data_IF_070387796055
#
_entry.id   IF_070387796055
#
_cell.length_a   1.000
_cell.length_b   1.000
_cell.length_c   1.000
_cell.angle_alpha   90.00
_cell.angle_beta   90.00
_cell.angle_gamma   90.00
#
_symmetry.space_group_name_H-M   'P 1'
#
loop_
_entity.id
_entity.type
_entity.pdbx_description
1 polymer ?
#
# COMPACT_ATOMS: atom_id res chain seq x y z
N UNK A 1 -14.63 11.05 7.22
CA UNK A 1 -15.04 10.27 8.18
C UNK A 1 -13.61 9.87 9.44
N UNK A 2 -12.61 9.58 8.91
CA UNK A 2 -11.61 9.22 9.95
C UNK A 2 -11.87 10.58 10.79
N UNK A 3 -11.68 12.06 10.18
CA UNK A 3 -11.37 13.02 10.64
C UNK A 3 -12.32 13.38 12.02
N UNK A 4 -13.30 13.45 11.85
CA UNK A 4 -14.36 13.06 13.06
C UNK A 4 -14.33 12.65 14.17
N UNK A 5 -13.34 11.85 14.26
CA UNK A 5 -12.72 10.57 15.37
C UNK A 5 -10.53 11.29 15.63
N UNK A 6 -10.58 11.24 14.52
CA UNK A 6 -9.02 11.34 14.66
C UNK A 6 -8.56 12.58 13.94
N UNK A 7 -7.56 13.45 14.63
CA UNK A 7 -7.40 14.91 14.24
C UNK A 7 -6.05 14.42 12.87
N UNK A 8 -6.17 15.01 11.96
CA UNK A 8 -5.15 14.53 10.99
C UNK A 8 -4.01 15.76 10.36
N UNK A 9 -2.54 15.55 10.67
CA UNK A 9 -1.73 16.39 10.87
C UNK A 9 -1.01 16.10 9.25
N UNK A 10 -0.19 17.31 9.22
CA UNK A 10 0.20 16.93 7.60
C UNK A 10 1.51 16.03 7.76
N UNK A 11 1.66 15.20 6.78
CA UNK A 11 2.45 14.06 6.97
C UNK A 11 1.88 12.69 7.10
N UNK A 12 0.74 12.65 7.57
CA UNK A 12 -0.27 11.70 8.18
C UNK A 12 -0.52 10.85 6.66
N UNK A 13 -0.41 9.34 6.81
CA UNK A 13 -0.67 8.79 5.55
C UNK A 13 -1.75 7.70 6.13
N UNK A 14 -2.96 7.47 4.72
CA UNK A 14 -3.92 6.93 5.02
C UNK A 14 -3.99 5.46 4.13
N UNK A 15 -4.10 4.44 4.82
CA UNK A 15 -3.98 3.09 3.98
C UNK A 15 -5.76 2.76 3.38
N UNK A 16 -6.44 3.33 2.44
CA UNK A 16 -7.78 3.04 1.83
C UNK A 16 -8.23 1.45 1.90
N UNK A 17 -7.88 0.88 2.48
CA UNK A 17 -7.38 -0.50 2.58
C UNK A 17 -7.44 -1.69 0.83
N UNK A 18 -7.20 -3.22 0.71
CA UNK A 18 -6.75 -3.50 -0.52
C UNK A 18 -8.24 -4.89 -1.01
N UNK A 19 -8.21 -4.24 -2.63
CA UNK A 19 -9.38 -5.02 -3.18
C UNK A 19 -8.67 -6.80 -2.76
N UNK A 20 -9.60 -7.13 -3.19
CA UNK A 20 -10.11 -8.58 -3.35
C UNK A 20 -8.72 -9.59 -4.39
N UNK A 21 -8.33 -10.51 -4.02
CA UNK A 21 -7.17 -11.33 -4.64
C UNK A 21 -5.68 -10.75 -4.06
N UNK A 22 -5.54 -10.78 -2.80
CA UNK A 22 -4.43 -11.04 -1.76
C UNK A 22 -3.96 -12.19 -1.79
N UNK A 23 -2.82 -12.68 -1.66
CA UNK A 23 -2.51 -13.94 -1.56
C UNK A 23 -1.06 -13.68 -0.41
N UNK A 24 -0.30 -15.27 -0.45
CA UNK A 24 1.01 -15.16 0.28
C UNK A 24 1.77 -14.48 -0.24
N UNK A 25 3.03 -13.90 0.53
CA UNK A 25 4.41 -13.54 0.07
C UNK A 25 5.60 -14.73 0.20
N UNK A 26 6.45 -14.67 -0.82
CA UNK A 26 7.13 -15.91 0.36
C UNK A 26 8.91 -15.40 -0.60
N UNK A 27 9.88 -15.83 0.56
CA UNK A 27 11.55 -14.97 0.00
C UNK A 27 11.49 -15.38 -1.25
N UNK A 28 12.51 -14.26 -1.77
CA UNK A 28 12.84 -13.93 -2.93
C UNK A 28 11.65 -13.25 -4.10
N UNK A 29 10.26 -13.21 -3.85
CA UNK A 29 9.45 -12.64 -4.13
C UNK A 29 9.53 -11.51 -4.88
N UNK A 30 9.53 -11.09 -5.80
CA UNK A 30 9.22 -9.62 -6.45
C UNK A 30 8.14 -8.60 -6.56
N UNK A 31 7.73 -8.03 -5.38
CA UNK A 31 6.46 -7.29 -5.43
C UNK A 31 6.68 -6.07 -5.78
N UNK A 32 5.81 -5.66 -7.03
CA UNK A 32 5.39 -4.24 -7.89
C UNK A 32 4.26 -3.67 -7.38
N UNK A 33 4.46 -2.57 -7.17
CA UNK A 33 3.17 -1.50 -6.75
C UNK A 33 3.01 -0.60 -7.77
N UNK A 34 1.71 -0.55 -8.37
CA UNK A 34 1.76 1.02 -9.33
C UNK A 34 0.12 1.91 -9.34
N UNK A 35 0.61 2.94 -9.33
CA UNK A 35 -0.74 3.66 -9.18
C UNK A 35 -1.28 4.03 -10.89
N UNK A 36 -2.06 4.12 -11.35
CA UNK A 36 -2.57 3.84 -12.64
C UNK A 36 -1.46 2.94 -13.41
N UNK A 37 -0.89 3.79 -14.22
CA UNK A 37 0.06 2.97 -15.26
C UNK A 37 1.68 3.23 -14.80
N UNK A 38 1.98 3.97 -13.81
CA UNK A 38 2.98 4.40 -13.11
C UNK A 38 3.80 3.54 -11.85
N UNK A 39 4.89 2.65 -12.23
CA UNK A 39 5.36 1.92 -11.54
C UNK A 39 5.91 2.73 -10.11
N UNK A 40 5.51 2.50 -8.97
CA UNK A 40 6.00 3.06 -7.75
C UNK A 40 7.15 2.78 -6.92
N UNK A 41 6.86 1.18 -6.87
CA UNK A 41 8.18 0.15 -6.55
C UNK A 41 8.24 -0.78 -6.88
N UNK A 42 9.57 -1.53 -6.89
CA UNK A 42 10.06 -2.99 -6.96
C UNK A 42 10.54 -3.16 -6.09
N UNK A 43 10.15 -4.01 -5.31
CA UNK A 43 10.97 -4.48 -3.72
C UNK A 43 10.90 -5.79 -4.09
N UNK A 44 12.45 -6.51 -4.05
CA UNK A 44 12.72 -7.90 -3.71
C UNK A 44 12.50 -8.44 -2.49
N UNK A 45 11.52 -9.27 -1.84
CA UNK A 45 11.61 -10.02 -0.61
C UNK A 45 13.08 -10.90 -0.47
N UNK A 46 13.53 -10.44 0.35
CA UNK A 46 14.95 -11.36 1.14
C UNK A 46 14.29 -12.56 2.44
#
# INVERSE_FOLDING_TARGET
YISKYFTLKIGDIIFTGTPAGVGKVSSNDVLKGCIENQEMFSIKVK
#
